data_IF_084756666860
#
_entry.id   IF_084756666860
#
_cell.length_a   1.000
_cell.length_b   1.000
_cell.length_c   1.000
_cell.angle_alpha   90.00
_cell.angle_beta   90.00
_cell.angle_gamma   90.00
#
_symmetry.space_group_name_H-M   'P 1'
#
loop_
_entity.id
_entity.type
_entity.pdbx_description
1 polymer ?
#
# COMPACT_ATOMS: atom_id res chain seq x y z
N UNK A 1 -12.12 43.23 -50.63
CA UNK A 1 -12.90 41.79 -50.06
C UNK A 1 -11.70 41.26 -49.73
N UNK A 2 -11.21 41.62 -48.12
CA UNK A 2 -10.74 40.71 -47.27
C UNK A 2 -11.29 40.43 -45.77
N UNK A 3 -12.38 41.15 -45.43
CA UNK A 3 -12.78 41.34 -44.26
C UNK A 3 -13.81 39.81 -43.81
N UNK A 4 -14.30 39.57 -44.70
CA UNK A 4 -14.81 37.87 -44.55
C UNK A 4 -14.25 36.93 -44.17
N UNK A 5 -12.72 37.07 -44.86
CA UNK A 5 -11.99 36.04 -44.60
C UNK A 5 -11.87 35.75 -42.69
N UNK A 6 -10.73 36.55 -42.18
CA UNK A 6 -10.79 37.02 -40.79
C UNK A 6 -11.71 36.29 -39.45
N UNK A 7 -13.36 36.30 -40.04
CA UNK A 7 -13.94 36.02 -38.85
C UNK A 7 -14.15 34.58 -39.20
N UNK A 8 -14.18 33.59 -40.39
CA UNK A 8 -14.17 32.69 -40.68
C UNK A 8 -12.86 31.98 -40.31
N UNK A 9 -11.75 32.80 -40.27
CA UNK A 9 -10.96 32.20 -39.62
C UNK A 9 -10.71 31.81 -37.79
N UNK A 10 -11.44 32.80 -37.50
CA UNK A 10 -11.25 33.15 -36.08
C UNK A 10 -12.55 32.51 -35.31
N UNK A 11 -13.46 31.93 -36.19
CA UNK A 11 -14.49 30.52 -35.83
C UNK A 11 -13.84 29.17 -35.59
N UNK A 12 -12.81 29.09 -36.89
CA UNK A 12 -12.23 27.93 -37.27
C UNK A 12 -11.44 27.89 -35.70
N UNK A 13 -10.59 28.74 -35.44
CA UNK A 13 -9.74 28.76 -34.41
C UNK A 13 -10.32 28.07 -32.62
N UNK A 14 -11.40 28.96 -32.40
CA UNK A 14 -11.96 28.64 -31.67
C UNK A 14 -12.98 27.64 -31.69
N UNK A 15 -13.24 26.66 -32.76
CA UNK A 15 -13.77 25.17 -32.59
C UNK A 15 -12.30 24.24 -32.41
N UNK A 16 -11.32 24.33 -32.97
CA UNK A 16 -10.11 23.89 -32.91
C UNK A 16 -9.26 23.86 -31.10
N UNK A 17 -9.92 25.21 -30.58
CA UNK A 17 -9.87 25.33 -28.97
C UNK A 17 -10.64 24.47 -28.31
N UNK A 18 -12.00 24.42 -28.60
CA UNK A 18 -13.08 23.62 -27.79
C UNK A 18 -12.74 22.52 -27.89
N UNK A 19 -12.39 22.16 -28.72
CA UNK A 19 -11.94 20.37 -29.37
C UNK A 19 -10.90 20.05 -28.73
N UNK A 20 -9.74 20.81 -28.50
CA UNK A 20 -8.50 20.59 -28.01
C UNK A 20 -8.77 20.41 -26.13
N UNK A 21 -9.74 21.40 -25.64
CA UNK A 21 -10.22 21.64 -24.00
C UNK A 21 -10.91 20.62 -24.24
N UNK A 22 -11.91 20.00 -24.78
CA UNK A 22 -12.64 19.03 -24.34
C UNK A 22 -12.33 17.63 -24.60
N UNK A 23 -11.01 17.47 -25.54
CA UNK A 23 -10.40 16.06 -25.64
C UNK A 23 -9.38 16.20 -24.23
N UNK A 24 -8.43 17.30 -23.76
CA UNK A 24 -8.21 17.31 -22.38
C UNK A 24 -8.84 17.12 -21.35
N UNK A 25 -10.09 17.76 -21.01
CA UNK A 25 -11.12 17.62 -19.83
C UNK A 25 -11.34 15.87 -20.80
N UNK A 26 -11.55 15.09 -21.25
CA UNK A 26 -11.61 13.87 -20.78
C UNK A 26 -11.00 12.89 -20.97
N UNK A 27 -9.62 13.07 -21.12
CA UNK A 27 -8.15 12.56 -20.69
C UNK A 27 -8.03 12.60 -19.55
N UNK A 28 -8.13 14.14 -18.72
CA UNK A 28 -8.05 14.09 -17.90
C UNK A 28 -9.47 13.47 -16.35
N UNK A 29 -10.37 13.21 -16.74
CA UNK A 29 -11.77 12.84 -16.66
C UNK A 29 -11.55 10.76 -16.15
N UNK A 30 -10.66 10.23 -17.46
CA UNK A 30 -10.16 9.18 -17.60
C UNK A 30 -9.12 8.78 -16.63
N UNK A 31 -8.07 9.83 -16.00
CA UNK A 31 -7.02 9.38 -14.84
C UNK A 31 -7.10 9.70 -13.64
N UNK A 32 -8.64 10.08 -13.73
CA UNK A 32 -9.12 10.40 -12.24
C UNK A 32 -9.77 9.50 -11.76
N UNK A 33 -10.13 8.28 -12.60
CA UNK A 33 -11.15 6.91 -11.85
C UNK A 33 -10.15 5.94 -12.60
N UNK A 34 -9.07 5.79 -12.40
CA UNK A 34 -7.80 4.89 -12.14
C UNK A 34 -7.91 4.20 -10.40
N UNK A 35 -7.89 2.93 -10.36
CA UNK A 35 -8.15 2.77 -9.05
C UNK A 35 -6.04 2.43 -8.84
N UNK A 36 -5.98 2.87 -7.43
CA UNK A 36 -4.29 2.60 -7.17
C UNK A 36 -3.38 1.40 -7.90
N UNK A 37 -4.30 0.81 -7.32
CA UNK A 37 -3.85 -0.99 -8.03
C UNK A 37 -3.59 -0.73 -9.55
N UNK A 38 -4.04 -0.42 -10.51
CA UNK A 38 -4.67 -0.42 -12.14
C UNK A 38 -3.25 0.91 -12.41
N UNK A 39 -3.24 2.07 -11.22
CA UNK A 39 -2.24 2.97 -11.71
C UNK A 39 -0.45 1.68 -11.63
N UNK A 40 -0.73 0.92 -10.94
CA UNK A 40 0.56 0.47 -10.45
C UNK A 40 0.91 -0.49 -11.79
N UNK A 41 0.02 -1.39 -12.38
CA UNK A 41 -0.16 -1.91 -13.12
C UNK A 41 0.53 -1.50 -14.68
N UNK A 42 -0.24 -0.17 -14.75
CA UNK A 42 -0.12 0.32 -15.95
C UNK A 42 1.54 0.80 -15.87
N UNK A 43 2.02 1.37 -15.02
CA UNK A 43 3.16 2.20 -14.90
C UNK A 43 4.35 1.34 -14.63
N UNK A 44 4.66 0.15 -13.68
CA UNK A 44 5.87 -0.95 -13.74
C UNK A 44 5.49 -1.94 -15.30
N UNK A 45 4.31 -1.07 -16.28
CA UNK A 45 4.42 -1.82 -17.53
C UNK A 45 3.93 -3.79 -17.68
N UNK A 46 2.70 -3.83 -17.64
CA UNK A 46 2.16 -5.08 -18.19
C UNK A 46 0.18 -4.94 -18.41
N UNK A 47 0.22 -4.54 -19.89
CA UNK A 47 -1.03 -4.48 -20.45
C UNK A 47 -1.70 -5.72 -20.68
N UNK A 48 -1.21 -6.59 -19.71
CA UNK A 48 -2.19 -8.14 -19.27
C UNK A 48 -2.01 -8.79 -17.61
N UNK A 49 -1.49 -7.68 -16.88
CA UNK A 49 -1.88 -8.23 -15.66
C UNK A 49 -2.89 -8.67 -14.81
N UNK A 50 -3.14 -9.74 -14.00
CA UNK A 50 -4.14 -10.23 -13.55
C UNK A 50 -4.61 -9.74 -11.99
N UNK A 51 -5.42 -9.33 -11.99
CA UNK A 51 -6.14 -8.86 -10.31
C UNK A 51 -5.41 -9.67 -9.48
N UNK A 52 -4.82 -11.27 -9.56
CA UNK A 52 -4.36 -11.53 -8.61
C UNK A 52 -3.05 -11.39 -8.13
N UNK A 53 -2.71 -10.16 -8.66
CA UNK A 53 -1.22 -9.66 -8.09
C UNK A 53 -1.38 -8.70 -6.74
N UNK A 54 -2.53 -8.42 -6.89
CA UNK A 54 -2.89 -7.36 -5.74
C UNK A 54 -2.91 -7.72 -4.07
N UNK A 55 -2.64 -7.74 -3.47
CA UNK A 55 -2.43 -8.58 -1.83
C UNK A 55 -3.31 -7.86 -0.85
N UNK A 56 -3.00 -6.25 -1.11
CA UNK A 56 -4.20 -5.40 -0.06
C UNK A 56 -4.04 -3.90 -0.55
N UNK A 57 -4.54 -3.35 -0.72
CA UNK A 57 -5.29 -1.76 -1.04
C UNK A 57 -5.21 -1.32 0.44
N UNK A 58 -4.37 0.26 1.16
CA UNK A 58 -4.92 1.11 1.81
C UNK A 58 -5.25 2.19 1.97
N UNK A 59 -6.31 3.16 2.19
CA UNK A 59 -6.79 4.28 1.40
C UNK A 59 -6.54 5.09 2.59
N UNK A 60 -5.92 6.01 2.78
CA UNK A 60 -5.40 7.38 4.16
C UNK A 60 -5.54 8.10 3.60
N UNK A 61 -6.43 9.23 3.84
CA UNK A 61 -6.92 10.23 2.76
C UNK A 61 -6.65 10.39 0.99
N UNK A 62 -5.55 11.39 1.02
CA UNK A 62 -5.38 11.13 -0.43
C UNK A 62 -3.75 9.91 -0.90
N UNK A 63 -3.86 9.49 0.28
CA UNK A 63 -2.44 8.32 -0.17
C UNK A 63 -2.81 6.82 0.00
N UNK A 64 -2.39 6.49 -1.17
CA UNK A 64 -2.61 5.14 -1.12
C UNK A 64 -1.36 4.28 -1.12
N UNK A 65 -1.84 2.93 -0.23
CA UNK A 65 -0.59 1.78 0.06
C UNK A 65 -0.89 0.83 -0.41
N UNK A 66 -0.06 0.04 -1.23
CA UNK A 66 -0.58 -1.01 -2.29
C UNK A 66 0.42 -1.83 -1.77
N UNK A 67 -0.12 -3.41 -1.59
CA UNK A 67 1.07 -4.44 -1.77
C UNK A 67 0.17 -5.34 -2.57
N UNK A 68 1.09 -5.49 -3.72
CA UNK A 68 1.21 -6.47 -4.53
C UNK A 68 2.63 -7.40 -4.86
N UNK A 69 2.10 -8.31 -5.21
CA UNK A 69 2.94 -9.63 -5.83
C UNK A 69 3.85 -8.77 -6.87
N UNK A 70 5.22 -8.93 -7.10
CA UNK A 70 6.25 -8.73 -8.64
C UNK A 70 5.44 -9.31 -9.54
N UNK A 71 5.81 -8.26 -10.65
CA UNK A 71 5.04 -8.80 -11.60
C UNK A 71 6.22 -9.82 -12.14
N UNK A 72 7.01 -9.72 -12.31
CA UNK A 72 8.22 -10.32 -12.80
C UNK A 72 8.86 -11.52 -11.95
N UNK A 73 8.59 -11.95 -10.54
CA UNK A 73 8.41 -12.76 -9.79
C UNK A 73 7.40 -13.21 -8.55
N UNK A 74 6.44 -13.89 -8.68
CA UNK A 74 5.11 -13.83 -7.75
C UNK A 74 5.56 -14.00 -6.03
N UNK A 75 6.49 -14.94 -6.49
CA UNK A 75 7.44 -15.00 -4.87
C UNK A 75 7.73 -13.88 -4.04
N UNK A 76 7.80 -12.91 -4.68
CA UNK A 76 8.32 -11.08 -3.84
C UNK A 76 7.24 -10.35 -4.43
N UNK A 77 7.19 -10.33 -2.45
CA UNK A 77 6.38 -8.75 -2.72
C UNK A 77 6.64 -7.56 -2.36
N UNK A 78 5.91 -6.66 -2.93
CA UNK A 78 6.91 -5.31 -3.12
C UNK A 78 5.48 -4.00 -2.63
N UNK A 79 5.94 -3.41 -2.18
CA UNK A 79 4.78 -1.96 -1.53
C UNK A 79 4.59 -0.66 -2.20
N UNK A 80 4.00 -0.38 -2.86
CA UNK A 80 4.00 1.15 -3.30
C UNK A 80 3.11 2.15 -2.89
N UNK A 81 3.57 3.61 -2.36
CA UNK A 81 2.88 4.20 -1.96
C UNK A 81 2.54 5.59 -2.90
N UNK A 82 1.16 5.42 -3.38
CA UNK A 82 0.61 6.36 -4.20
C UNK A 82 0.08 7.36 -3.62
N UNK A 83 0.43 8.84 -4.18
CA UNK A 83 -0.45 10.18 -3.36
C UNK A 83 -1.81 10.78 -4.87
N UNK A 84 -2.99 10.66 -4.83
CA UNK A 84 -3.86 11.19 -5.50
C UNK A 84 -3.62 12.59 -5.65
N UNK A 85 -3.26 13.02 -6.46
CA UNK A 85 -4.06 14.13 -7.03
C UNK A 85 -5.14 14.97 -8.05
N UNK A 86 -5.19 15.88 -8.38
CA UNK A 86 -6.75 15.96 -9.38
C UNK A 86 -6.36 15.62 -11.01
N UNK A 87 -5.41 15.39 -11.29
CA UNK A 87 -5.02 14.12 -12.39
C UNK A 87 -4.68 12.98 -12.43
N UNK A 88 -4.65 12.22 -11.35
CA UNK A 88 -4.91 11.00 -11.23
C UNK A 88 -3.75 10.69 -9.58
N UNK A 89 -2.74 9.72 -9.88
CA UNK A 89 -2.19 9.09 -8.89
C UNK A 89 -0.68 9.55 -9.07
N UNK A 90 0.45 9.79 -8.47
CA UNK A 90 2.03 9.62 -8.70
C UNK A 90 2.68 9.19 -7.59
N UNK A 91 3.66 8.25 -7.76
CA UNK A 91 4.28 7.56 -6.95
C UNK A 91 5.32 8.40 -6.33
N UNK A 92 4.60 8.00 -4.66
CA UNK A 92 6.30 8.45 -3.64
C UNK A 92 6.82 8.02 -3.53
N UNK A 93 6.37 6.13 -3.62
CA UNK A 93 8.20 5.04 -3.46
C UNK A 93 7.49 4.08 -3.90
N UNK A 94 8.43 3.61 -4.47
CA UNK A 94 8.05 1.32 -4.51
C UNK A 94 9.33 1.45 -3.34
N UNK A 95 8.80 0.14 -2.16
CA UNK A 95 10.18 0.02 -1.79
C UNK A 95 9.89 -1.78 -1.94
N UNK A 96 10.64 -2.39 -2.58
CA UNK A 96 10.88 -3.29 -3.16
C UNK A 96 11.70 -4.48 -2.95
N UNK A 97 10.77 -5.81 -2.57
CA UNK A 97 12.17 -7.49 -2.77
C UNK A 97 12.02 -7.39 -1.17
N UNK A 98 10.59 -8.13 -0.55
CA UNK A 98 10.92 -8.82 0.31
C UNK A 98 10.20 -10.33 -0.35
N UNK A 99 10.95 -11.53 0.15
CA UNK A 99 10.58 -12.61 -0.53
C UNK A 99 9.42 -13.27 0.36
N UNK A 100 8.11 -14.17 0.09
CA UNK A 100 7.26 -14.52 0.82
C UNK A 100 8.27 -16.29 1.11
N UNK A 101 9.19 -16.64 0.58
CA UNK A 101 10.03 -17.56 1.52
C UNK A 101 9.78 -17.54 3.24
N UNK A 102 9.02 -18.51 3.49
CA UNK A 102 9.49 -19.11 4.85
C UNK A 102 10.90 -19.67 4.85
N UNK A 103 11.65 -18.67 4.89
CA UNK A 103 13.23 -19.63 5.34
C UNK A 103 12.83 -19.83 6.96
N UNK A 104 12.66 -21.40 7.22
CA UNK A 104 12.92 -21.98 8.36
C UNK A 104 13.67 -21.07 9.73
N UNK A 105 13.84 -19.52 9.35
CA UNK A 105 15.14 -18.57 10.78
C UNK A 105 14.07 -18.06 11.25
N UNK A 106 13.77 -18.61 12.17
CA UNK A 106 13.51 -18.12 13.49
C UNK A 106 13.49 -17.00 14.51
N UNK A 107 12.90 -16.29 13.21
CA UNK A 107 12.70 -14.64 13.43
C UNK A 107 11.37 -14.82 13.50
N UNK A 108 10.70 -14.34 14.83
CA UNK A 108 8.82 -14.18 14.91
C UNK A 108 8.40 -13.25 13.69
N UNK A 109 9.35 -12.34 13.77
CA UNK A 109 9.34 -10.84 12.78
C UNK A 109 9.87 -11.49 11.02
N UNK A 110 8.59 -11.61 10.18
CA UNK A 110 9.60 -11.84 8.69
C UNK A 110 10.20 -10.12 8.17
N UNK A 111 10.96 -10.11 6.85
CA UNK A 111 11.68 -9.35 6.48
C UNK A 111 11.07 -7.82 6.42
N UNK A 112 11.95 -6.93 6.52
CA UNK A 112 11.26 -5.70 6.86
C UNK A 112 12.20 -4.89 6.04
N UNK A 113 11.70 -3.69 5.02
CA UNK A 113 12.19 -2.76 4.28
C UNK A 113 11.94 -1.30 5.00
N UNK A 114 12.65 -0.17 4.76
CA UNK A 114 12.71 0.79 4.83
C UNK A 114 13.43 1.76 4.05
N UNK A 115 12.69 2.90 3.26
CA UNK A 115 13.36 3.74 2.32
C UNK A 115 12.80 4.63 2.54
N UNK A 116 13.11 6.25 1.70
CA UNK A 116 12.93 7.48 1.46
C UNK A 116 11.94 7.11 0.35
N UNK A 117 10.78 8.30 0.79
CA UNK A 117 9.97 8.79 -0.49
C UNK A 117 10.44 9.72 -1.30
N UNK A 118 10.20 9.80 -2.65
CA UNK A 118 10.75 10.24 -3.96
C UNK A 118 11.30 11.33 -3.50
N UNK A 119 11.92 12.13 -4.12
CA UNK A 119 12.92 13.42 -4.46
C UNK A 119 12.09 15.00 -4.41
N UNK A 120 12.05 14.89 -3.08
CA UNK A 120 11.15 16.50 -2.70
C UNK A 120 10.44 16.18 -1.69
N UNK A 121 9.41 14.83 -1.36
CA UNK A 121 8.86 14.88 -0.20
C UNK A 121 9.24 14.32 1.02
N UNK A 122 9.73 15.00 2.04
CA UNK A 122 9.96 14.64 3.22
C UNK A 122 9.05 13.07 3.85
N UNK A 123 9.29 12.22 3.71
CA UNK A 123 8.74 10.75 3.86
C UNK A 123 9.63 9.79 4.01
N UNK A 124 9.34 9.19 5.03
CA UNK A 124 9.97 7.49 4.64
C UNK A 124 9.07 6.28 4.93
N UNK A 125 9.07 5.27 4.24
CA UNK A 125 8.07 4.11 4.25
C UNK A 125 9.01 2.96 4.91
N UNK A 126 8.24 2.51 5.80
CA UNK A 126 8.93 1.53 6.58
C UNK A 126 7.49 0.75 6.14
N UNK A 127 7.92 -0.78 6.14
CA UNK A 127 6.81 -1.88 5.79
C UNK A 127 7.53 -3.54 6.01
N UNK A 128 6.68 -4.55 6.29
CA UNK A 128 7.22 -5.61 6.30
C UNK A 128 5.96 -6.83 6.49
N UNK A 129 6.43 -7.99 6.33
CA UNK A 129 5.51 -9.69 6.84
C UNK A 129 5.93 -9.95 8.31
N UNK A 130 4.53 -10.16 9.58
CA UNK A 130 4.42 -11.09 10.16
C UNK A 130 4.24 -12.03 10.17
N UNK A 131 4.71 -13.19 9.89
CA UNK A 131 4.90 -14.11 10.57
C UNK A 131 4.06 -15.44 11.35
N UNK A 132 4.63 -14.64 12.39
CA UNK A 132 4.15 -14.67 14.18
C UNK A 132 2.65 -14.50 14.42
N UNK A 133 1.86 -15.36 14.25
CA UNK A 133 0.30 -15.42 14.69
C UNK A 133 -0.15 -14.39 15.72
N UNK A 134 0.72 -14.47 17.05
CA UNK A 134 1.27 -13.99 18.34
C UNK A 134 1.45 -12.32 18.36
N UNK A 135 2.00 -11.62 17.00
CA UNK A 135 2.11 -10.48 16.91
C UNK A 135 0.94 -9.54 16.87
N UNK A 136 0.16 -8.79 17.51
CA UNK A 136 -0.79 -7.84 17.60
C UNK A 136 -0.51 -6.41 17.14
N UNK A 137 0.70 -6.13 16.67
CA UNK A 137 1.03 -5.13 16.42
C UNK A 137 2.12 -4.36 16.33
N UNK A 138 2.65 -3.25 15.72
CA UNK A 138 4.15 -2.77 14.78
C UNK A 138 4.14 -1.45 15.58
N UNK A 139 4.99 -0.80 16.49
CA UNK A 139 5.23 0.62 16.24
C UNK A 139 6.47 0.67 16.19
N UNK A 140 6.44 1.89 15.01
CA UNK A 140 8.13 2.61 14.70
C UNK A 140 7.98 3.62 15.41
N UNK A 141 9.42 3.56 16.10
CA UNK A 141 9.79 4.75 17.00
C UNK A 141 8.90 4.52 17.78
N UNK A 142 8.12 5.67 17.82
CA UNK A 142 6.53 5.54 19.04
C UNK A 142 5.43 5.83 18.57
N UNK A 143 5.35 5.24 17.12
CA UNK A 143 4.09 6.18 16.25
C UNK A 143 3.36 4.09 16.07
N UNK A 144 2.39 4.13 16.18
CA UNK A 144 1.81 2.84 15.53
C UNK A 144 1.99 2.56 14.23
N UNK A 145 2.18 1.74 13.56
CA UNK A 145 1.86 1.09 12.58
C UNK A 145 1.00 0.94 12.42
N UNK A 146 0.04 0.68 11.03
CA UNK A 146 -0.56 0.00 10.02
C UNK A 146 -0.83 -1.69 9.88
N UNK A 147 -1.39 -2.40 10.47
CA UNK A 147 -1.50 -3.66 10.34
C UNK A 147 -2.23 -4.34 9.34
N UNK A 148 -2.05 -4.78 8.11
CA UNK A 148 -3.35 -5.16 7.10
C UNK A 148 -3.24 -7.08 7.42
N UNK A 149 -4.62 -7.06 7.25
CA UNK A 149 -4.25 -8.97 7.64
C UNK A 149 -5.08 -9.54 6.04
N UNK A 150 -4.68 -10.55 5.10
CA UNK A 150 -5.35 -10.74 4.31
C UNK A 150 -5.24 -12.35 4.08
N UNK A 151 -6.14 -12.74 3.58
CA UNK A 151 -6.31 -14.53 3.02
C UNK A 151 -4.29 -15.52 3.39
N UNK A 152 -4.18 -15.43 4.22
CA UNK A 152 -2.93 -16.13 5.02
C UNK A 152 -1.77 -15.00 4.79
N UNK A 153 -1.93 -13.86 4.64
CA UNK A 153 -0.38 -13.34 5.09
C UNK A 153 -0.91 -11.78 5.69
N UNK A 154 -0.27 -11.37 6.83
CA UNK A 154 0.09 -10.39 7.74
C UNK A 154 1.06 -9.26 7.23
N UNK A 155 0.62 -8.35 6.88
CA UNK A 155 1.47 -7.08 6.10
C UNK A 155 1.54 -5.87 7.39
N UNK A 156 2.64 -5.07 7.57
CA UNK A 156 2.42 -3.91 8.28
C UNK A 156 3.47 -3.03 7.22
N UNK A 157 2.93 -1.09 7.62
CA UNK A 157 3.62 -0.54 7.37
C UNK A 157 3.44 0.81 8.25
N UNK A 158 4.37 2.14 8.19
CA UNK A 158 4.26 3.12 8.46
C UNK A 158 5.01 4.29 7.56
N UNK A 159 4.51 5.21 7.67
CA UNK A 159 4.96 6.30 6.92
C UNK A 159 4.78 7.13 7.62
N UNK A 160 6.46 7.68 8.03
CA UNK A 160 6.88 8.59 8.66
C UNK A 160 7.47 10.03 7.77
N UNK A 161 7.58 11.14 8.51
CA UNK A 161 8.79 12.12 8.21
C UNK A 161 10.07 12.25 8.68
N UNK A 162 10.40 11.52 8.85
CA UNK A 162 11.82 10.97 9.34
C UNK A 162 12.16 9.57 9.13
N UNK A 163 13.71 9.57 8.84
CA UNK A 163 14.08 7.98 9.15
C UNK A 163 14.57 7.83 10.45
N UNK A 164 14.24 6.23 10.79
CA UNK A 164 14.43 5.57 11.82
C UNK A 164 15.48 4.79 11.80
N UNK A 165 15.91 4.25 12.86
CA UNK A 165 16.91 3.25 12.92
C UNK A 165 16.07 1.83 13.43
N UNK A 166 15.83 1.30 12.49
CA UNK A 166 15.08 -0.12 12.21
C UNK A 166 15.36 -1.01 13.25
N UNK A 167 16.63 -0.66 13.84
CA UNK A 167 17.10 -2.24 14.52
C UNK A 167 16.50 -1.92 16.24
N UNK A 168 16.18 -0.75 16.39
CA UNK A 168 15.97 0.23 17.61
C UNK A 168 14.45 0.46 18.11
N UNK A 169 14.40 1.35 16.54
CA UNK A 169 13.07 1.89 16.30
C UNK A 169 11.83 0.97 16.33
N UNK A 170 11.77 -0.20 16.29
CA UNK A 170 10.62 -1.27 15.67
C UNK A 170 10.61 -1.98 16.63
N UNK A 171 9.24 -1.85 17.25
CA UNK A 171 9.13 -2.88 18.44
C UNK A 171 7.33 -3.54 18.39
N UNK A 172 7.83 -4.94 18.34
CA UNK A 172 6.73 -5.70 18.26
C UNK A 172 5.55 -5.67 19.45
N UNK A 173 4.52 -5.70 19.27
CA UNK A 173 3.42 -5.78 20.63
C UNK A 173 2.74 -7.51 20.31
N UNK A 174 2.92 -8.47 21.62
CA UNK A 174 2.06 -9.25 21.02
C UNK A 174 0.81 -9.40 22.24
N UNK A 175 -0.34 -10.43 21.90
CA UNK A 175 -0.95 -10.93 22.50
C UNK A 175 -1.11 -11.14 23.59
N UNK A 176 -1.11 -10.52 24.65
CA UNK A 176 -1.35 -11.38 25.81
C UNK A 176 -1.92 -12.62 26.31
N UNK A 177 -1.38 -13.76 26.67
CA UNK A 177 -2.11 -14.65 26.99
C UNK A 177 -3.20 -14.60 27.99
N UNK A 178 -4.31 -14.58 27.43
CA UNK A 178 -5.92 -14.67 28.06
C UNK A 178 -5.76 -15.71 29.47
N UNK A 179 -5.52 -14.61 30.82
CA UNK A 179 -6.04 -15.72 31.68
C UNK A 179 -6.99 -16.95 31.68
N UNK A 180 -6.13 -17.96 31.94
CA UNK A 180 -7.68 -19.41 31.38
C UNK A 180 -8.01 -18.99 32.70
N UNK A 181 -9.23 -18.76 32.58
CA UNK A 181 -10.29 -19.04 34.33
C UNK A 181 -10.02 -19.95 34.62
N UNK A 182 -9.33 -20.29 36.19
CA UNK A 182 -9.38 -21.68 36.61
C UNK A 182 -10.56 -22.73 36.64
N UNK A 183 -10.22 -23.45 35.66
CA UNK A 183 -11.17 -24.59 35.64
C UNK A 183 -11.20 -25.19 37.09
N UNK A 184 -12.64 -24.82 37.56
CA UNK A 184 -13.27 -25.38 39.12
C UNK A 184 -12.85 -26.83 38.83
N UNK A 185 -12.38 -27.47 40.00
CA UNK A 185 -11.82 -28.75 40.04
C UNK A 185 -13.28 -29.30 40.44
N UNK A 186 -13.38 -30.37 39.80
CA UNK A 186 -14.64 -31.13 40.40
C UNK A 186 -14.29 -31.75 41.49
N UNK A 187 -15.09 -31.57 42.54
CA UNK A 187 -14.84 -32.00 44.06
C UNK A 187 -15.13 -33.61 44.13
N UNK A 188 -14.59 -34.69 43.96
CA UNK A 188 -15.01 -35.64 44.13
C UNK A 188 -15.45 -36.33 45.44
N UNK A 189 -16.84 -36.74 45.64
CA UNK A 189 -17.40 -37.52 46.54
C UNK A 189 -16.92 -38.68 46.47
N UNK A 190 -15.67 -39.50 47.15
CA UNK A 190 -15.85 -40.43 47.43
C UNK A 190 -16.61 -41.08 48.85
N UNK A 191 -17.43 -42.13 48.22
CA UNK A 191 -18.05 -42.43 49.35
C UNK A 191 -17.72 -43.38 50.84
N UNK A 192 -18.14 -42.95 51.61
CA UNK A 192 -17.91 -43.82 53.23
C UNK A 192 -18.83 -44.98 52.56
N UNK A 193 -18.08 -46.21 53.11
CA UNK A 193 -18.57 -47.45 53.11
C UNK A 193 -17.80 -48.33 54.56
#
# INVERSE_FOLDING_TARGET
MKIRSIGKVHCIIIIILAALILCMAGWAVRQADVTPMQWVERHFNRENSSSDSEIAEVMKGNKAVIFYHSFEDPTVIRCAVLQKDLLGYQLLGNIGDISESKEESIHPTGDMLGGALGRGKAGFLYWGILYDGSISGVTVATHAATVVSTDGLRLWYYIGTQSCDYTKDIVYTYHTPSEQSPTAVPRSKSLAA
#
